data_IF_530580562961
#
_entry.id   IF_530580562961
#
_cell.length_a   1.000
_cell.length_b   1.000
_cell.length_c   1.000
_cell.angle_alpha   90.00
_cell.angle_beta   90.00
_cell.angle_gamma   90.00
#
_symmetry.space_group_name_H-M   'P 1'
#
loop_
_entity.id
_entity.type
_entity.pdbx_description
1 polymer ?
#
# COMPACT_ATOMS: atom_id res chain seq x y z
N UNK A 1 16.27 1.25 -6.19
CA UNK A 1 17.02 2.26 -4.67
C UNK A 1 16.16 2.23 -3.71
N UNK A 2 15.46 3.23 -3.94
CA UNK A 2 14.48 3.62 -2.79
C UNK A 2 14.09 2.81 -1.74
N UNK A 3 13.34 1.83 -2.24
CA UNK A 3 12.67 1.22 -0.94
C UNK A 3 13.72 0.06 -0.55
N UNK A 4 14.45 -0.14 -1.08
CA UNK A 4 15.44 -1.83 -0.42
C UNK A 4 16.51 -0.51 0.54
N UNK A 5 16.42 0.93 0.33
CA UNK A 5 17.39 1.62 1.23
C UNK A 5 16.43 1.89 2.23
N UNK A 6 15.19 2.07 2.18
CA UNK A 6 14.36 1.90 3.68
C UNK A 6 13.89 0.61 4.29
N UNK A 7 14.43 -0.20 3.64
CA UNK A 7 14.20 -1.58 4.71
C UNK A 7 15.50 -2.13 5.07
N UNK A 8 16.26 -1.56 4.33
CA UNK A 8 18.25 -1.81 5.12
C UNK A 8 18.62 -1.08 6.07
N UNK A 9 18.09 0.56 5.84
CA UNK A 9 18.30 1.32 7.06
C UNK A 9 17.69 1.32 8.21
N UNK A 10 16.18 0.22 8.20
CA UNK A 10 15.19 0.27 8.92
C UNK A 10 15.60 -1.40 9.76
N UNK A 11 17.00 -2.29 9.00
CA UNK A 11 17.37 -3.35 9.96
C UNK A 11 18.68 -2.70 10.91
N UNK A 12 19.44 -1.92 10.06
CA UNK A 12 20.60 -1.01 10.70
C UNK A 12 19.91 -0.09 12.26
N UNK A 13 18.46 0.31 11.79
CA UNK A 13 18.03 0.98 13.08
C UNK A 13 17.70 -0.10 14.08
N UNK A 14 17.62 -0.97 13.93
CA UNK A 14 16.89 -2.31 15.24
C UNK A 14 18.12 -3.28 15.11
N UNK A 15 19.44 -2.73 14.99
CA UNK A 15 20.31 -4.37 15.34
C UNK A 15 20.44 -4.81 14.75
N UNK A 16 19.64 -5.14 13.68
CA UNK A 16 19.66 -6.38 12.67
C UNK A 16 20.49 -6.32 11.90
N UNK A 17 21.96 -7.17 12.12
CA UNK A 17 22.72 -7.93 11.48
C UNK A 17 22.51 -8.44 9.84
N UNK A 18 21.24 -8.19 9.70
CA UNK A 18 20.96 -9.00 7.80
C UNK A 18 21.63 -8.70 6.70
N UNK A 19 21.63 -9.40 6.19
CA UNK A 19 22.50 -9.92 4.70
C UNK A 19 21.58 -8.93 3.92
N UNK A 20 22.18 -8.01 2.84
CA UNK A 20 21.64 -7.08 2.21
C UNK A 20 20.40 -8.30 1.36
N UNK A 21 20.49 -9.39 1.16
CA UNK A 21 20.07 -10.02 0.06
C UNK A 21 18.15 -10.71 0.92
N UNK A 22 18.52 -10.32 2.37
CA UNK A 22 17.13 -10.66 3.59
C UNK A 22 16.50 -9.76 3.05
N UNK A 23 16.61 -8.00 2.70
CA UNK A 23 15.79 -6.76 2.17
C UNK A 23 15.19 -7.00 0.74
N UNK A 24 15.68 -7.89 -0.32
CA UNK A 24 14.58 -8.19 -1.08
C UNK A 24 13.93 -9.24 -0.91
N UNK A 25 14.40 -10.47 -0.53
CA UNK A 25 13.88 -11.13 0.21
C UNK A 25 12.05 -11.06 1.02
N UNK A 26 12.49 -9.80 2.34
CA UNK A 26 11.49 -9.60 2.99
C UNK A 26 10.36 -8.72 1.88
N UNK A 27 10.81 -8.06 0.79
CA UNK A 27 10.21 -7.40 0.11
C UNK A 27 9.12 -7.74 -0.68
N UNK A 28 9.81 -8.89 -1.00
CA UNK A 28 9.33 -9.80 -2.11
C UNK A 28 8.13 -10.46 -2.05
N UNK A 29 8.04 -11.40 -0.48
CA UNK A 29 7.40 -12.02 0.61
C UNK A 29 5.99 -10.73 0.77
N UNK A 30 6.45 -9.85 1.50
CA UNK A 30 5.51 -8.66 1.88
C UNK A 30 4.21 -8.51 0.09
N UNK A 31 5.16 -8.21 -1.26
CA UNK A 31 4.36 -8.00 -2.15
C UNK A 31 3.53 -9.07 -2.48
N UNK A 32 3.52 -10.06 -2.36
CA UNK A 32 3.10 -11.32 -1.95
C UNK A 32 1.60 -11.62 -1.56
N UNK A 33 2.12 -11.36 -0.31
CA UNK A 33 1.12 -11.21 1.18
C UNK A 33 0.43 -9.86 0.08
N UNK A 34 0.59 -8.49 0.38
CA UNK A 34 -0.15 -7.73 -0.60
C UNK A 34 -0.90 -8.19 -1.45
N UNK A 35 -1.17 -8.62 -2.35
CA UNK A 35 -1.81 -9.42 -3.52
C UNK A 35 -2.90 -10.16 -2.94
N UNK A 36 -3.04 -10.64 -1.79
CA UNK A 36 -4.32 -10.97 -1.11
C UNK A 36 -4.83 -9.89 -0.60
N UNK A 37 -5.90 -8.92 -0.88
CA UNK A 37 -6.44 -7.76 -0.26
C UNK A 37 -6.72 -8.07 0.92
N UNK A 38 -7.32 -8.11 2.00
CA UNK A 38 -7.14 -9.13 2.81
C UNK A 38 -8.40 -7.91 4.27
N UNK A 39 -7.93 -6.60 4.03
CA UNK A 39 -7.87 -5.12 4.47
C UNK A 39 -7.64 -3.89 4.24
N UNK A 40 -8.40 -2.83 4.44
CA UNK A 40 -8.07 -1.67 4.11
C UNK A 40 -6.38 -1.26 4.57
N UNK A 41 -5.93 -0.66 3.32
CA UNK A 41 -4.74 -0.27 3.76
C UNK A 41 -3.50 -1.33 4.08
N UNK A 42 -3.85 -3.12 3.63
CA UNK A 42 -2.72 -3.92 3.48
C UNK A 42 -2.37 -4.62 5.50
N UNK A 43 -3.04 -3.68 6.50
CA UNK A 43 -2.82 -3.90 7.94
C UNK A 43 -3.54 -5.36 8.09
N UNK A 44 -2.47 -6.19 8.90
CA UNK A 44 -2.32 -7.09 9.25
C UNK A 44 -1.80 -8.26 8.39
N UNK A 45 -1.98 -8.40 6.59
CA UNK A 45 -1.07 -8.93 5.93
C UNK A 45 0.09 -8.74 5.67
N UNK A 46 0.44 -7.31 5.52
CA UNK A 46 1.56 -6.83 5.45
C UNK A 46 3.06 -7.30 6.41
N UNK A 47 2.66 -7.14 7.62
CA UNK A 47 2.92 -7.66 9.10
C UNK A 47 2.62 -8.61 9.08
N UNK A 48 1.82 -9.75 9.11
CA UNK A 48 2.22 -11.24 8.82
C UNK A 48 3.18 -11.56 7.68
N UNK A 49 3.22 -11.28 6.50
CA UNK A 49 4.05 -11.56 5.45
C UNK A 49 5.78 -11.50 6.02
N UNK A 50 5.66 -9.95 6.58
CA UNK A 50 7.23 -9.44 6.30
C UNK A 50 7.48 -9.85 7.66
N UNK A 51 7.01 -10.19 8.82
CA UNK A 51 7.00 -11.46 10.00
C UNK A 51 7.35 -12.73 9.83
N UNK A 52 6.50 -13.67 8.57
CA UNK A 52 7.03 -15.23 8.36
C UNK A 52 8.27 -14.99 7.51
N UNK A 53 8.73 -13.96 6.82
CA UNK A 53 9.69 -13.53 6.22
C UNK A 53 10.98 -13.42 7.03
N UNK A 54 11.37 -12.40 7.91
CA UNK A 54 11.99 -12.01 8.69
C UNK A 54 12.49 -13.38 9.65
N UNK A 55 10.96 -14.63 9.99
CA UNK A 55 11.46 -15.31 10.95
C UNK A 55 12.22 -16.20 10.47
N UNK A 56 12.52 -16.40 8.73
CA UNK A 56 13.13 -17.72 8.32
C UNK A 56 14.91 -17.11 8.18
N UNK A 57 14.99 -15.96 8.52
CA UNK A 57 16.34 -15.05 9.04
C UNK A 57 16.83 -15.89 10.44
N UNK A 58 15.91 -15.96 11.55
CA UNK A 58 16.14 -16.37 12.66
C UNK A 58 15.90 -14.84 13.56
N UNK A 59 14.83 -14.03 13.23
CA UNK A 59 14.53 -12.34 13.38
C UNK A 59 13.26 -13.22 14.52
N UNK A 60 13.85 -12.75 15.51
CA UNK A 60 12.83 -12.94 16.88
C UNK A 60 11.41 -12.25 16.15
N UNK A 61 9.72 -12.97 16.28
CA UNK A 61 8.66 -12.93 15.44
C UNK A 61 8.05 -11.15 16.48
N UNK A 62 8.14 -10.93 17.70
CA UNK A 62 8.38 -9.77 18.19
C UNK A 62 9.05 -8.71 17.54
N UNK A 63 10.14 -8.76 17.42
CA UNK A 63 10.92 -7.83 16.77
C UNK A 63 11.06 -7.95 15.49
N UNK A 64 10.21 -8.97 14.42
CA UNK A 64 9.87 -8.45 13.34
C UNK A 64 8.44 -7.70 12.77
N UNK A 65 7.47 -8.22 14.41
CA UNK A 65 6.50 -7.53 14.09
C UNK A 65 7.08 -6.22 14.24
N UNK A 66 7.78 -5.72 15.40
CA UNK A 66 7.63 -3.91 15.51
C UNK A 66 8.45 -3.88 14.29
N UNK A 67 9.70 -4.59 13.53
CA UNK A 67 9.85 -3.99 12.34
C UNK A 67 9.16 -3.45 10.85
N UNK A 68 8.35 -4.47 11.14
CA UNK A 68 7.01 -4.47 9.74
C UNK A 68 5.74 -3.13 10.12
N UNK A 69 5.59 -3.08 11.48
CA UNK A 69 4.85 -2.30 11.69
C UNK A 69 5.61 -0.27 11.35
N UNK A 70 6.92 -0.43 11.96
CA UNK A 70 7.42 0.93 11.73
C UNK A 70 7.89 0.76 10.14
N UNK A 71 8.39 -0.19 9.22
CA UNK A 71 8.32 -0.16 7.69
C UNK A 71 6.68 0.51 7.22
N UNK A 72 5.93 0.08 7.38
CA UNK A 72 4.42 0.54 6.94
C UNK A 72 3.80 1.50 7.81
N UNK A 73 4.05 1.67 8.73
CA UNK A 73 3.97 3.31 9.75
C UNK A 73 4.74 4.33 8.45
N UNK A 74 5.95 3.94 8.12
CA UNK A 74 7.12 4.86 7.47
C UNK A 74 6.67 4.96 5.78
N UNK A 75 5.90 4.42 5.40
CA UNK A 75 5.15 4.66 3.79
C UNK A 75 4.09 4.92 3.95
N UNK A 76 3.03 4.84 5.28
CA UNK A 76 1.77 5.26 5.29
C UNK A 76 2.02 6.87 5.84
N UNK A 77 2.36 7.15 6.33
CA UNK A 77 2.55 8.52 7.04
C UNK A 77 2.48 9.53 6.26
N UNK A 78 4.04 9.46 5.27
CA UNK A 78 4.17 10.67 4.78
C UNK A 78 3.43 10.63 3.10
N UNK A 79 2.70 9.50 2.84
CA UNK A 79 1.90 9.43 1.42
C UNK A 79 0.30 10.47 2.25
N UNK A 80 -0.08 9.77 3.12
CA UNK A 80 -1.33 10.26 4.15
C UNK A 80 -0.82 11.75 4.35
N UNK A 81 0.14 11.56 4.95
CA UNK A 81 0.13 13.03 5.60
C UNK A 81 0.26 14.18 3.98
N UNK A 82 1.14 13.69 2.90
CA UNK A 82 1.10 14.56 1.62
C UNK A 82 -0.83 14.60 1.05
N UNK A 83 -1.44 13.65 1.17
CA UNK A 83 -2.47 13.78 0.51
C UNK A 83 -3.80 14.55 1.23
N UNK A 84 -3.85 14.55 2.39
CA UNK A 84 -4.37 15.07 3.75
C UNK A 84 -3.58 16.59 3.41
N UNK A 85 -2.70 16.96 3.54
CA UNK A 85 -2.24 18.28 3.35
C UNK A 85 -2.25 18.99 1.73
N UNK A 86 -2.53 18.10 0.73
CA UNK A 86 -3.23 18.78 -0.65
C UNK A 86 -5.06 19.55 -0.41
N UNK A 87 -5.21 17.93 0.36
CA UNK A 87 -6.79 18.43 0.32
C UNK A 87 -7.27 19.23 0.92
N UNK A 88 -6.54 19.12 1.42
CA UNK A 88 -7.19 20.64 2.85
C UNK A 88 -6.70 22.07 1.98
N UNK A 89 -5.03 22.08 1.98
CA UNK A 89 -4.96 22.98 0.70
C UNK A 89 -6.00 23.64 -0.22
N UNK A 90 -6.11 22.47 -0.98
CA UNK A 90 -6.74 22.68 -2.52
C UNK A 90 -8.14 22.79 -2.33
N UNK A 91 -8.79 22.45 -1.42
CA UNK A 91 -10.13 22.41 -1.28
C UNK A 91 -11.00 22.19 -2.28
N UNK A 92 -10.62 20.67 -2.61
CA UNK A 92 -11.00 20.49 -4.22
C UNK A 92 -12.97 19.64 -3.60
N UNK A 93 -13.52 20.78 -3.96
CA UNK A 93 -14.79 20.47 -3.52
C UNK A 93 -14.61 18.99 -4.06
N UNK A 94 -15.71 18.00 -3.31
CA UNK A 94 -16.19 17.20 -3.57
C UNK A 94 -17.60 17.40 -4.05
N UNK A 95 -18.29 18.59 -4.07
CA UNK A 95 -19.14 19.08 -4.80
C UNK A 95 -18.98 18.97 -6.40
N UNK A 96 -17.57 19.48 -6.79
CA UNK A 96 -17.05 19.51 -8.29
C UNK A 96 -17.43 18.30 -8.87
N UNK A 97 -16.57 17.03 -8.41
CA UNK A 97 -16.29 16.06 -8.74
C UNK A 97 -18.42 15.18 -8.73
N UNK A 98 -19.07 15.46 -7.50
CA UNK A 98 -20.01 15.10 -7.71
C UNK A 98 -21.24 15.74 -9.11
N UNK A 99 -20.72 16.79 -8.97
CA UNK A 99 -21.37 18.45 -9.90
C UNK A 99 -21.28 17.30 -11.44
N UNK A 100 -19.84 16.93 -11.37
CA UNK A 100 -19.25 16.24 -12.89
C UNK A 100 -19.97 14.86 -13.13
N UNK A 101 -20.49 14.03 -12.37
CA UNK A 101 -21.04 12.98 -12.12
C UNK A 101 -22.45 13.15 -13.03
N UNK A 102 -23.10 13.86 -12.15
CA UNK A 102 -24.34 14.03 -11.64
C UNK A 102 -25.06 15.29 -13.40
N UNK A 103 -23.62 15.33 -14.12
CA UNK A 103 -23.58 15.69 -15.52
C UNK A 103 -23.37 14.61 -16.82
N UNK A 104 -23.84 13.68 -16.16
CA UNK A 104 -23.47 12.01 -17.18
C UNK A 104 -24.92 11.71 -17.83
N UNK A 105 -24.95 11.70 -18.90
CA UNK A 105 -26.54 11.23 -19.09
C UNK A 105 -26.77 9.74 -18.30
N UNK A 106 -27.30 9.52 -17.61
CA UNK A 106 -27.91 8.00 -17.41
C UNK A 106 -28.61 7.85 -19.25
N UNK A 107 -28.02 7.00 -19.69
CA UNK A 107 -28.78 6.44 -20.56
C UNK A 107 -28.94 7.15 -22.40
N UNK A 108 -27.76 6.72 -23.26
CA UNK A 108 -27.54 6.89 -24.09
C UNK A 108 -28.77 5.70 -24.64
N UNK A 109 -29.40 5.55 -24.83
CA UNK A 109 -29.95 4.49 -25.66
C UNK A 109 -29.02 3.91 -26.51
N UNK A 110 -28.83 1.94 -26.56
CA UNK A 110 -28.36 1.51 -27.19
C UNK A 110 -29.13 1.81 -28.78
N UNK A 111 -28.70 2.23 -30.36
CA UNK A 111 -29.42 2.07 -30.77
C UNK A 111 -29.78 0.59 -31.49
N UNK A 112 -30.96 0.19 -31.27
CA UNK A 112 -31.48 -0.92 -31.99
C UNK A 112 -32.25 -0.50 -33.47
N UNK A 113 -30.66 -0.91 -34.02
CA UNK A 113 -30.49 -0.93 -35.54
C UNK A 113 -31.83 -2.00 -35.67
N UNK A 114 -32.95 -1.20 -36.72
CA UNK A 114 -33.99 -1.73 -37.19
C UNK A 114 -33.35 -3.00 -38.27
N UNK A 115 -33.73 -4.05 -38.31
CA UNK A 115 -33.56 -5.06 -39.19
C UNK A 115 -34.87 -5.73 -39.56
N UNK A 116 -35.50 -4.37 -40.28
CA UNK A 116 -36.99 -5.48 -40.46
C UNK A 116 -36.26 -5.93 -42.18
N UNK A 117 -36.49 -7.41 -42.74
CA UNK A 117 -36.28 -7.48 -44.34
C UNK A 117 -36.95 -8.83 -43.72
#
# INVERSE_FOLDING_TARGET
GSLVGVVVCGFHSLGLELPTDAGVIVLVVMAIGTMIPSAPGFIGTLQYAGTLALKQYGVDPSLALSFTLIYHASQWFPVTGLGFFYFVRQQMSLKGLVAADSGRPSGTPIPRGIGRG
#
